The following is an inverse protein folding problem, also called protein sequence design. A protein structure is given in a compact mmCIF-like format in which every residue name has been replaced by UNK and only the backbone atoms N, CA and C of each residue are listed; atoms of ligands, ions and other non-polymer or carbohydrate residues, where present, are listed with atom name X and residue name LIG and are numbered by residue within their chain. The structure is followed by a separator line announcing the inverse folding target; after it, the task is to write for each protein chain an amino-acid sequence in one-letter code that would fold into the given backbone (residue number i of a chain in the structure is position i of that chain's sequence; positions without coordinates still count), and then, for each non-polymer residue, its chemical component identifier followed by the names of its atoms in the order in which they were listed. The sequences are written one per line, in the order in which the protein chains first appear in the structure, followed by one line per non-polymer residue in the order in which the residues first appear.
data_IF_123682382977
#
_entry.id   IF_123682382977
#
_cell.length_a   1.000
_cell.length_b   1.000
_cell.length_c   1.000
_cell.angle_alpha   90.00
_cell.angle_beta   90.00
_cell.angle_gamma   90.00
#
_symmetry.space_group_name_H-M   'P 1'
#
loop_
_entity.id
_entity.type
_entity.pdbx_description
1 polymer ?
#
# COMPACT_ATOMS: atom_id res chain seq x y z
N UNK A 1 -18.53 8.29 17.61
CA UNK A 1 -18.52 7.97 15.95
C UNK A 1 -18.19 9.11 14.95
N UNK A 2 -18.36 10.07 15.09
CA UNK A 2 -18.26 10.97 14.28
C UNK A 2 -16.85 11.80 14.49
N UNK A 3 -16.18 11.49 14.94
CA UNK A 3 -14.80 12.09 16.04
C UNK A 3 -13.81 11.02 15.29
N UNK A 4 -13.96 9.95 15.11
CA UNK A 4 -13.45 8.80 14.58
C UNK A 4 -13.76 8.86 13.00
N UNK A 5 -14.60 9.10 12.43
CA UNK A 5 -14.93 9.51 11.03
C UNK A 5 -13.84 10.65 10.57
N UNK A 6 -14.26 11.52 10.70
CA UNK A 6 -13.41 12.86 10.63
C UNK A 6 -11.92 12.45 11.23
N UNK A 7 -11.28 11.83 11.89
CA UNK A 7 -9.76 11.60 11.80
C UNK A 7 -9.51 10.34 10.88
N UNK A 8 -10.17 9.33 10.57
CA UNK A 8 -10.16 8.82 8.86
C UNK A 8 -9.85 9.49 8.15
N UNK A 9 -10.91 10.40 7.74
CA UNK A 9 -10.96 10.98 6.67
C UNK A 9 -9.68 12.01 6.84
N UNK A 10 -9.36 12.67 7.73
CA UNK A 10 -8.01 13.38 7.65
C UNK A 10 -6.79 12.85 7.91
N UNK A 11 -6.65 11.69 7.69
CA UNK A 11 -5.51 10.76 7.23
C UNK A 11 -4.86 10.89 6.15
N UNK A 12 -3.53 11.42 5.94
CA UNK A 12 -2.77 11.41 4.93
C UNK A 12 -1.96 10.57 4.90
N UNK A 13 -1.07 10.36 3.39
CA UNK A 13 0.06 9.63 3.35
C UNK A 13 0.84 10.54 3.38
N UNK A 14 2.10 10.34 4.06
CA UNK A 14 3.14 11.23 3.74
C UNK A 14 4.28 10.58 2.53
N UNK A 15 4.60 11.59 2.02
CA UNK A 15 5.65 10.83 0.63
C UNK A 15 7.27 11.27 1.35
N UNK A 16 8.42 10.15 0.26
CA UNK A 16 9.69 11.27 0.37
C UNK A 16 9.99 10.59 -0.96
N UNK A 17 10.92 11.71 -1.40
CA UNK A 17 11.37 11.25 -2.66
C UNK A 17 12.45 10.55 -2.52
N UNK A 18 12.83 9.74 -3.38
CA UNK A 18 13.78 8.11 -3.26
C UNK A 18 14.63 8.21 -3.89
N UNK A 19 15.98 8.74 -3.32
CA UNK A 19 17.22 8.71 -4.31
C UNK A 19 17.26 9.78 -5.45
N UNK A 20 18.19 9.44 -6.85
CA UNK A 20 17.68 9.85 -8.08
C UNK A 20 16.62 8.91 -8.75
N UNK A 21 16.12 8.22 -8.67
CA UNK A 21 14.58 7.86 -9.28
C UNK A 21 13.99 8.59 -10.01
N UNK A 22 13.43 9.82 -9.34
CA UNK A 22 12.06 10.39 -9.79
C UNK A 22 11.17 9.86 -9.54
N UNK A 23 11.05 9.18 -8.56
CA UNK A 23 9.96 8.78 -7.88
C UNK A 23 9.93 9.10 -6.08
N UNK A 24 8.62 8.38 -5.77
CA UNK A 24 8.69 9.36 -4.09
C UNK A 24 8.31 7.01 -3.58
N UNK A 25 8.63 7.15 -2.50
CA UNK A 25 7.99 6.17 -1.56
C UNK A 25 7.36 6.77 -0.50
N UNK A 26 6.41 5.85 0.18
CA UNK A 26 5.40 6.51 1.35
C UNK A 26 6.49 6.55 2.94
N UNK A 27 6.64 7.50 3.69
CA UNK A 27 7.14 7.86 5.29
C UNK A 27 6.23 7.61 5.84
N UNK A 28 6.46 6.58 6.87
CA UNK A 28 5.81 7.12 8.27
C UNK A 28 4.78 5.88 8.99
N UNK A 29 4.95 4.70 7.69
CA UNK A 29 3.61 3.51 7.14
C UNK A 29 3.54 3.24 8.69
N UNK A 30 4.21 2.88 9.54
CA UNK A 30 4.44 2.09 10.51
C UNK A 30 3.50 2.62 11.48
N UNK A 31 3.67 4.45 11.62
CA UNK A 31 2.98 5.14 12.57
C UNK A 31 1.23 5.15 12.05
N UNK A 32 1.46 5.15 10.57
CA UNK A 32 0.20 5.15 9.85
C UNK A 32 -0.98 3.62 10.31
N UNK A 33 -0.06 2.64 10.18
CA UNK A 33 -1.03 1.33 10.46
C UNK A 33 -0.88 0.90 11.88
N UNK A 34 -0.11 1.66 12.56
CA UNK A 34 -0.91 1.94 14.48
C UNK A 34 -1.71 2.27 14.71
N UNK A 35 -1.77 3.80 13.92
CA UNK A 35 -3.03 4.49 13.85
C UNK A 35 -4.29 3.51 13.77
N UNK A 36 -4.33 3.16 12.46
CA UNK A 36 -5.93 2.27 11.72
C UNK A 36 -5.92 1.03 13.04
N UNK A 37 -4.86 0.64 13.45
CA UNK A 37 -5.48 -0.81 14.65
C UNK A 37 -5.97 -0.03 15.70
N UNK A 38 -5.69 0.97 16.40
CA UNK A 38 -6.43 1.82 17.21
C UNK A 38 -7.88 1.60 16.94
N UNK A 39 -7.94 2.39 15.40
CA UNK A 39 -9.02 2.60 15.34
C UNK A 39 -10.34 1.68 15.15
N UNK A 40 -9.47 0.40 14.92
CA UNK A 40 -10.22 -0.35 14.54
C UNK A 40 -10.54 -1.32 15.84
N UNK A 41 -9.56 -1.04 16.62
CA UNK A 41 -10.12 -1.80 18.37
C UNK A 41 -11.10 -0.61 18.52
N UNK A 42 -11.15 1.11 18.53
CA UNK A 42 -12.55 1.71 18.76
C UNK A 42 -13.71 1.17 18.18
N UNK A 43 -13.91 0.99 17.04
CA UNK A 43 -14.96 0.94 16.28
C UNK A 43 -15.29 -0.71 16.93
N UNK A 44 -14.98 -1.77 17.08
CA UNK A 44 -15.11 -2.58 17.33
C UNK A 44 -15.94 -2.71 18.60
N UNK A 45 -15.61 -1.74 19.90
CA UNK A 45 -15.74 -1.50 20.88
C UNK A 45 -17.15 -0.61 20.61
N UNK A 46 -17.31 0.22 19.77
CA UNK A 46 -18.84 0.66 19.99
C UNK A 46 -20.01 0.13 19.08
N UNK A 47 -19.58 -1.34 18.62
CA UNK A 47 -20.24 -1.96 18.10
C UNK A 47 -20.73 -3.17 19.20
N UNK A 48 -20.05 -3.29 20.26
CA UNK A 48 -20.42 -4.23 21.53
C UNK A 48 -21.19 -2.92 22.32
N UNK A 49 -21.12 -1.98 22.05
CA UNK A 49 -22.44 -0.67 22.95
C UNK A 49 -24.21 -0.99 22.88
N UNK A 50 -24.33 -1.43 23.80
CA UNK A 50 -26.01 -1.90 23.29
C UNK A 50 -26.85 -0.09 23.14
N UNK A 51 -26.41 0.98 23.66
CA UNK A 51 -26.84 1.98 23.38
C UNK A 51 -26.66 2.77 21.37
N UNK A 52 -25.70 1.67 20.60
CA UNK A 52 -25.40 1.73 18.85
C UNK A 52 -26.27 1.52 18.38
N UNK A 53 -27.31 0.94 18.80
CA UNK A 53 -28.52 0.30 17.63
C UNK A 53 -29.03 1.22 16.57
N UNK A 54 -29.26 2.26 16.78
CA UNK A 54 -29.08 3.48 15.87
C UNK A 54 -28.42 3.54 14.94
N UNK A 55 -27.09 3.09 14.96
CA UNK A 55 -25.84 3.20 14.63
C UNK A 55 -25.23 2.54 13.85
N UNK A 56 -25.83 1.26 13.53
CA UNK A 56 -24.88 -0.21 13.20
C UNK A 56 -24.07 0.11 11.76
N UNK A 57 -25.26 0.82 10.84
CA UNK A 57 -24.79 0.66 9.56
C UNK A 57 -23.67 1.64 9.46
N UNK A 58 -23.87 3.07 10.10
CA UNK A 58 -22.41 4.16 10.35
C UNK A 58 -21.20 3.22 10.58
N UNK A 59 -21.55 2.58 12.04
CA UNK A 59 -20.30 1.47 12.40
C UNK A 59 -20.02 0.57 11.26
N UNK A 60 -20.90 -0.06 10.56
CA UNK A 60 -20.59 -1.22 9.97
C UNK A 60 -19.74 -0.66 8.43
N UNK A 61 -20.30 0.40 7.85
CA UNK A 61 -19.43 1.21 7.04
C UNK A 61 -17.98 1.59 7.11
N UNK A 62 -18.04 2.22 8.83
CA UNK A 62 -16.88 2.14 8.66
C UNK A 62 -16.02 1.32 9.60
N UNK A 63 -16.35 0.33 10.03
CA UNK A 63 -15.37 -0.69 9.88
C UNK A 63 -14.98 -1.67 8.45
N UNK A 64 -15.85 -1.30 7.89
CA UNK A 64 -15.51 -1.45 6.17
C UNK A 64 -13.89 -0.63 5.50
N UNK A 65 -14.30 0.57 6.55
CA UNK A 65 -13.66 1.49 5.92
C UNK A 65 -12.09 1.56 6.53
N UNK A 66 -12.23 1.21 7.67
CA UNK A 66 -10.50 0.72 8.23
C UNK A 66 -10.17 -0.32 7.86
N UNK A 67 -11.00 -1.40 7.20
CA UNK A 67 -10.51 -2.77 7.03
C UNK A 67 -10.00 -2.68 5.41
N UNK A 68 -10.55 -2.03 4.89
CA UNK A 68 -9.79 -1.85 3.18
C UNK A 68 -8.82 -1.14 3.23
N UNK A 69 -8.96 0.04 4.64
CA UNK A 69 -7.38 0.57 4.46
C UNK A 69 -6.05 -0.17 5.00
N UNK A 70 -6.80 -0.74 5.99
CA UNK A 70 -5.50 -1.67 6.83
C UNK A 70 -5.16 -2.50 5.76
N UNK A 71 -5.88 -3.49 4.68
CA UNK A 71 -5.35 -4.29 3.74
C UNK A 71 -4.51 -3.62 2.70
N UNK A 72 -5.25 -2.38 2.16
CA UNK A 72 -3.91 -1.53 1.16
C UNK A 72 -3.07 -0.89 1.74
N UNK A 73 -2.74 -0.71 3.65
CA UNK A 73 -1.42 -0.22 4.26
C UNK A 73 -0.60 -1.54 4.28
N UNK A 74 -0.75 -2.40 4.76
CA UNK A 74 -0.14 -3.87 4.36
C UNK A 74 0.49 -4.33 3.17
N UNK A 75 -0.43 -4.48 2.17
CA UNK A 75 -0.33 -4.41 0.74
C UNK A 75 0.75 -4.25 0.06
N UNK A 76 0.37 -2.47 0.19
CA UNK A 76 1.41 -1.52 -0.46
C UNK A 76 2.98 -1.15 0.52
N UNK A 77 3.48 -1.45 1.75
CA UNK A 77 4.14 -1.55 2.55
C UNK A 77 5.19 -2.95 1.92
N UNK A 78 4.61 -3.77 1.22
CA UNK A 78 5.25 -5.37 1.05
C UNK A 78 6.31 -4.63 -0.54
N UNK A 79 4.72 -4.29 -1.38
CA UNK A 79 5.40 -3.47 -2.84
C UNK A 79 6.34 -2.82 -2.24
N UNK A 80 6.75 -1.68 -1.86
CA UNK A 80 7.44 -0.71 -1.62
C UNK A 80 8.67 -1.36 -1.00
N UNK A 81 8.93 -2.18 -0.37
CA UNK A 81 9.75 -2.68 0.17
C UNK A 81 10.40 -3.81 -0.67
N UNK A 82 9.26 -4.64 -1.80
CA UNK A 82 10.57 -5.13 -2.81
C UNK A 82 10.34 -4.55 -3.49
N UNK A 83 9.60 -3.61 -4.35
CA UNK A 83 10.35 -2.25 -5.54
C UNK A 83 11.70 -1.67 -5.07
N UNK A 84 11.85 -1.03 -3.60
CA UNK A 84 12.95 -0.28 -2.89
C UNK A 84 14.33 -1.66 -3.61
N UNK A 85 14.06 -2.77 -3.13
CA UNK A 85 15.03 -3.48 -2.99
C UNK A 85 15.65 -4.54 -4.65
N UNK A 86 14.61 -4.63 -5.61
CA UNK A 86 14.40 -4.53 -6.99
C UNK A 86 15.07 -3.13 -7.71
N UNK A 87 14.67 -2.32 -7.73
CA UNK A 87 14.64 -1.02 -8.56
C UNK A 87 16.48 -1.05 -8.72
N UNK A 88 17.25 -1.09 -8.00
CA UNK A 88 18.86 -0.88 -7.77
C UNK A 88 19.39 -2.04 -8.75
N UNK A 89 18.81 -3.24 -8.55
CA UNK A 89 19.41 -4.38 -9.18
C UNK A 89 19.01 -4.54 -10.93
N UNK A 90 17.97 -4.34 -10.94
CA UNK A 90 17.44 -4.23 -12.30
C UNK A 90 17.36 -3.05 -13.33
N UNK A 91 17.83 -2.07 -12.34
CA UNK A 91 19.00 -0.82 -13.68
C UNK A 91 20.40 -1.37 -14.03
N UNK A 92 20.92 -2.42 -13.51
CA UNK A 92 21.94 -2.64 -14.47
C UNK A 92 21.73 -3.38 -15.49
N UNK A 93 22.23 -2.70 -16.11
CA UNK A 93 22.51 -3.61 -18.11
C UNK A 93 23.22 -5.17 -17.89
N UNK A 94 24.48 -5.45 -16.99
CA UNK A 94 24.40 -6.53 -17.14
C UNK A 94 23.13 -7.29 -16.68
N UNK A 95 22.26 -6.85 -15.37
CA UNK A 95 21.47 -7.99 -14.82
C UNK A 95 20.33 -7.98 -16.21
N UNK A 96 20.31 -6.86 -16.95
CA UNK A 96 19.59 -7.04 -18.09
C UNK A 96 19.53 -7.60 -19.20
N UNK A 97 20.88 -7.77 -19.34
CA UNK A 97 21.26 -8.69 -20.37
C UNK A 97 21.04 -10.34 -19.78
N UNK A 98 21.66 -10.79 -18.97
CA UNK A 98 21.35 -12.01 -18.48
C UNK A 98 19.99 -12.62 -17.63
N UNK A 99 19.04 -11.50 -17.59
CA UNK A 99 17.60 -11.85 -16.76
C UNK A 99 17.16 -10.98 -17.53
N UNK A 100 16.93 -11.40 -19.22
CA UNK A 100 15.65 -10.22 -20.03
C UNK A 100 14.29 -10.18 -19.44
N UNK A 101 13.84 -11.62 -18.91
CA UNK A 101 12.31 -12.25 -18.72
C UNK A 101 12.10 -11.31 -17.81
N UNK A 102 13.13 -11.31 -16.58
CA UNK A 102 12.48 -11.21 -15.41
C UNK A 102 12.54 -9.66 -15.64
N UNK A 103 13.81 -8.88 -16.30
CA UNK A 103 13.81 -7.18 -16.24
C UNK A 103 12.48 -7.01 -17.05
N UNK A 104 12.19 -7.29 -17.97
CA UNK A 104 10.72 -7.15 -18.59
C UNK A 104 9.82 -6.97 -17.93
N UNK A 105 9.75 -7.94 -16.95
CA UNK A 105 8.52 -8.01 -15.92
C UNK A 105 8.57 -6.82 -14.48
N UNK A 106 9.51 -6.64 -14.72
CA UNK A 106 10.03 -5.61 -13.33
C UNK A 106 9.67 -4.15 -13.70
N UNK A 107 10.34 -3.97 -15.14
CA UNK A 107 10.01 -3.02 -15.85
C UNK A 107 8.31 -2.42 -16.00
N UNK A 108 7.35 -3.63 -15.84
CA UNK A 108 6.19 -3.30 -15.83
C UNK A 108 5.55 -2.96 -14.83
N UNK A 109 6.45 -3.82 -13.12
CA UNK A 109 5.75 -3.33 -11.81
C UNK A 109 6.46 -2.14 -11.54
N UNK A 110 7.44 -1.58 -12.12
CA UNK A 110 8.23 -0.43 -11.77
C UNK A 110 7.44 0.53 -12.39
N UNK A 111 6.67 0.14 -13.36
CA UNK A 111 5.87 1.36 -14.27
C UNK A 111 4.41 1.53 -12.98
N UNK A 112 3.87 0.48 -12.81
CA UNK A 112 2.69 0.34 -12.38
C UNK A 112 3.11 0.98 -10.48
N UNK A 113 4.38 0.80 -10.13
CA UNK A 113 4.18 1.37 -8.77
C UNK A 113 4.82 2.59 -8.93
N UNK A 114 5.26 3.26 -9.81
CA UNK A 114 5.39 5.14 -10.54
C UNK A 114 4.44 5.68 -10.61
N UNK A 115 3.45 5.38 -10.72
CA UNK A 115 1.98 5.98 -11.49
C UNK A 115 0.95 5.64 -10.05
N UNK A 116 1.19 4.53 -9.66
CA UNK A 116 0.66 5.10 -8.19
C UNK A 116 1.08 5.91 -7.86
N UNK A 117 2.48 5.91 -6.88
CA UNK A 117 2.63 6.78 -6.09
C UNK A 117 2.60 8.51 -6.58
N UNK A 118 2.73 8.63 -8.27
CA UNK A 118 2.38 9.61 -8.73
C UNK A 118 0.95 10.19 -8.69
N UNK A 119 -0.04 9.53 -8.43
CA UNK A 119 -1.47 9.56 -7.92
C UNK A 119 -1.80 9.80 -6.47
N UNK A 120 -0.71 9.16 -5.53
CA UNK A 120 -0.77 9.08 -4.26
C UNK A 120 -0.44 10.58 -4.29
N UNK A 121 0.57 11.26 -4.26
CA UNK A 121 1.29 12.43 -4.34
C UNK A 121 0.68 13.33 -5.03
N UNK A 122 -0.51 13.53 -5.74
CA UNK A 122 -1.33 14.23 -6.35
C UNK A 122 -2.85 14.44 -5.30
N UNK A 123 -3.11 13.26 -4.71
CA UNK A 123 -3.61 13.03 -3.60
C UNK A 123 -3.54 11.93 -2.52
N UNK A 124 -3.25 12.77 -1.74
CA UNK A 124 -2.55 11.95 -0.19
C UNK A 124 -3.50 11.26 0.38
N UNK A 125 -5.01 11.81 0.18
CA UNK A 125 -6.02 11.15 1.30
C UNK A 125 -6.09 9.53 1.42
N UNK A 126 -5.45 9.13 3.08
CA UNK A 126 -5.57 7.35 2.53
C UNK A 126 -7.31 6.58 2.66
N UNK A 127 -8.33 7.06 3.16
CA UNK A 127 -9.29 6.83 2.60
C UNK A 127 -9.92 6.90 1.01
N UNK A 128 -9.40 7.88 0.50
CA UNK A 128 -9.70 8.21 -1.05
C UNK A 128 -8.85 7.19 -1.96
N UNK A 129 -7.77 7.23 -1.53
CA UNK A 129 -6.83 5.83 -2.17
C UNK A 129 -7.40 4.59 -1.77
N UNK A 130 -7.34 4.11 -1.01
CA UNK A 130 -7.42 2.52 -0.12
C UNK A 130 -9.30 2.47 -1.11
N UNK A 131 -9.77 3.27 -0.92
CA UNK A 131 -11.46 3.29 -1.81
C UNK A 131 -11.51 2.72 -3.60
N UNK A 132 -9.96 3.27 -4.15
CA UNK A 132 -9.52 3.10 -5.18
C UNK A 132 -10.13 2.01 -6.12
N UNK A 133 -11.03 1.22 -6.79
CA UNK A 133 -11.63 0.18 -7.45
C UNK A 133 -10.21 -0.20 -8.08
N UNK A 134 -10.58 -1.61 -7.41
CA UNK A 134 -9.24 -2.72 -8.12
C UNK A 134 -8.05 -2.55 -7.15
N UNK A 135 -7.94 -1.14 -6.45
CA UNK A 135 -6.80 -1.47 -5.77
C UNK A 135 -5.94 -2.16 -5.08
N UNK A 136 -6.23 -2.65 -3.96
CA UNK A 136 -5.84 -3.83 -3.14
C UNK A 136 -5.66 -4.78 -4.24
N UNK A 137 -7.01 -5.40 -4.86
CA UNK A 137 -6.70 -6.59 -5.97
C UNK A 137 -5.02 -6.21 -6.70
N UNK A 138 -4.62 -5.10 -7.34
CA UNK A 138 -3.21 -4.94 -8.59
C UNK A 138 -2.15 -4.99 -6.98
N UNK A 139 -2.44 -4.38 -6.07
CA UNK A 139 -1.55 -4.54 -4.91
C UNK A 139 -1.20 -5.76 -4.85
N UNK A 140 -1.79 -6.53 -4.02
CA UNK A 140 -1.59 -8.51 -4.27
C UNK A 140 -1.38 -8.75 -5.71
N UNK A 141 -1.72 -8.90 -6.53
CA UNK A 141 -0.70 -9.04 -8.19
C UNK A 141 0.35 -8.37 -8.16
N UNK A 142 0.44 -7.24 -7.67
CA UNK A 142 2.08 -6.89 -8.00
C UNK A 142 2.47 -7.61 -7.02
N UNK A 143 2.67 -7.96 -6.02
CA UNK A 143 3.24 -8.54 -4.93
C UNK A 143 3.54 -10.13 -5.04
N UNK A 144 2.53 -10.74 -5.19
CA UNK A 144 2.83 -12.10 -6.09
C UNK A 144 3.92 -12.35 -7.69
N UNK A 145 3.80 -10.93 -8.17
CA UNK A 145 4.67 -10.70 -9.12
C UNK A 145 6.15 -10.33 -8.63
N UNK A 146 6.01 -9.54 -7.67
CA UNK A 146 7.65 -9.25 -7.03
C UNK A 146 8.37 -10.38 -6.35
N UNK A 147 7.83 -11.46 -5.85
CA UNK A 147 7.86 -12.70 -5.49
C UNK A 147 8.90 -13.79 -6.80
N UNK A 148 8.14 -13.79 -7.36
CA UNK A 148 8.60 -14.50 -8.84
C UNK A 148 9.50 -13.63 -9.32
N UNK A 149 9.72 -12.77 -9.40
CA UNK A 149 11.16 -12.15 -9.73
C UNK A 149 12.58 -12.10 -8.46
N UNK A 150 11.96 -11.98 -7.43
CA UNK A 150 12.67 -12.01 -6.17
C UNK A 150 13.18 -13.85 -6.44
N UNK A 151 12.26 -14.50 -6.80
CA UNK A 151 12.75 -16.00 -6.92
C UNK A 151 13.68 -16.27 -8.04
N UNK A 152 13.22 -16.09 -8.86
CA UNK A 152 14.28 -16.04 -10.14
C UNK A 152 15.62 -14.95 -9.90
N UNK A 153 15.78 -13.79 -9.56
CA UNK A 153 17.64 -13.49 -9.05
C UNK A 153 17.61 -14.26 -8.05
N UNK A 154 17.30 -14.54 -6.64
CA UNK A 154 17.99 -15.77 -5.75
C UNK A 154 18.36 -16.98 -6.60
N UNK A 155 18.00 -17.51 -7.43
CA UNK A 155 18.40 -18.83 -8.05
C UNK A 155 19.59 -18.10 -9.31
N UNK A 156 19.19 -17.20 -9.84
CA UNK A 156 20.37 -16.90 -10.35
C UNK A 156 22.31 -15.62 -9.68
N UNK A 157 21.80 -15.45 -8.59
CA UNK A 157 23.19 -15.59 -7.90
C UNK A 157 23.64 -16.31 -6.70
N UNK A 158 22.77 -17.74 -6.82
CA UNK A 158 23.61 -18.88 -6.14
C UNK A 158 24.15 -19.48 -7.34
#
# INVERSE_FOLDING_TARGET
LENLENEIKAAEFTTLKYKDTNTCILRGTDELISQFEEFSIKVAALRTNHHATNFNDRISKVEKDIKIIEDVLDEWTKAQKSWMFLEPIFQSEDISKQMPAESQSFQTLDSFYRQSMKSIVQDPSVIRIARRDGLLFQLIKINSHFEIITRGLSNYLE
#
